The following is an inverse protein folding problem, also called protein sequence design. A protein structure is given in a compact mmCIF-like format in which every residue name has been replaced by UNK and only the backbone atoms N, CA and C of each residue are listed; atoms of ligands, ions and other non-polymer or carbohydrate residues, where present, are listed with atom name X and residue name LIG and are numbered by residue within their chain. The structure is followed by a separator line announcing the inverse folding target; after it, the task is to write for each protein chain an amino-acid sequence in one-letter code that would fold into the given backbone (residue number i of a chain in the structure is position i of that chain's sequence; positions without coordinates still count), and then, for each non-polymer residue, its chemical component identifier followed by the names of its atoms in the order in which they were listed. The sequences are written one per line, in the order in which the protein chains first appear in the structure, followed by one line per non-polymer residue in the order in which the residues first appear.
data_IF_667094450675
#
_entry.id   IF_667094450675
#
_cell.length_a   1.000
_cell.length_b   1.000
_cell.length_c   1.000
_cell.angle_alpha   90.00
_cell.angle_beta   90.00
_cell.angle_gamma   90.00
#
_symmetry.space_group_name_H-M   'P 1'
#
loop_
_entity.id
_entity.type
_entity.pdbx_description
1 polymer ?
#
# COMPACT_ATOMS: atom_id res chain seq x y z
N UNK A 1 -28.19 -33.12 0.10
CA UNK A 1 -27.54 -31.48 0.75
C UNK A 1 -26.05 -31.37 0.55
N UNK A 2 -25.00 -30.94 -0.05
CA UNK A 2 -23.79 -30.44 -0.27
C UNK A 2 -23.58 -29.27 0.50
N UNK A 3 -22.68 -29.77 1.64
CA UNK A 3 -22.35 -28.11 2.52
C UNK A 3 -21.34 -27.21 1.32
N UNK A 4 -20.65 -26.53 1.50
CA UNK A 4 -20.09 -25.42 1.11
C UNK A 4 -18.69 -25.73 1.59
N UNK A 5 -18.03 -26.58 0.98
CA UNK A 5 -16.18 -26.46 1.45
C UNK A 5 -15.75 -24.97 1.01
N UNK A 6 -15.69 -24.54 2.43
CA UNK A 6 -14.52 -23.63 1.84
C UNK A 6 -13.04 -23.95 1.57
N UNK A 7 -12.81 -23.72 0.37
CA UNK A 7 -11.68 -24.15 -0.14
C UNK A 7 -10.91 -22.42 -0.37
N UNK A 8 -9.89 -22.33 0.28
CA UNK A 8 -8.64 -21.32 -0.06
C UNK A 8 -8.40 -21.35 -1.38
N UNK A 9 -9.18 -20.94 -2.27
CA UNK A 9 -8.96 -20.58 -3.96
C UNK A 9 -7.53 -19.84 -3.89
N UNK A 10 -6.46 -19.96 -4.37
CA UNK A 10 -5.43 -19.45 -4.14
C UNK A 10 -6.47 -18.53 -5.64
N UNK A 11 -5.92 -17.65 -5.53
CA UNK A 11 -7.05 -16.50 -6.42
C UNK A 11 -6.82 -16.62 -7.66
N UNK A 12 -7.87 -17.39 -8.76
CA UNK A 12 -7.62 -17.14 -10.51
C UNK A 12 -7.48 -15.61 -10.37
N UNK A 13 -6.77 -14.81 -10.55
CA UNK A 13 -6.46 -13.56 -10.65
C UNK A 13 -6.75 -12.91 -12.09
N UNK A 14 -7.30 -11.74 -11.49
CA UNK A 14 -8.87 -11.54 -12.62
C UNK A 14 -8.12 -10.52 -13.52
N UNK A 15 -7.90 -10.48 -15.16
CA UNK A 15 -7.41 -9.23 -15.79
C UNK A 15 -7.76 -10.16 -17.14
N UNK A 16 -7.72 -9.51 -18.28
CA UNK A 16 -7.22 -9.36 -19.68
C UNK A 16 -5.50 -9.85 -19.87
N UNK A 17 -5.67 -10.40 -20.97
CA UNK A 17 -4.14 -10.89 -21.19
C UNK A 17 -3.81 -11.88 -22.30
N UNK A 18 -3.02 -11.49 -23.16
CA UNK A 18 -2.54 -11.99 -24.61
C UNK A 18 -2.31 -13.12 -23.96
N UNK A 19 -3.49 -14.46 -24.73
CA UNK A 19 -3.30 -15.71 -24.47
C UNK A 19 -2.38 -16.21 -25.58
N UNK A 20 -2.61 -15.62 -26.89
CA UNK A 20 -1.82 -15.83 -28.39
C UNK A 20 -1.63 -14.83 -29.55
N UNK A 21 -0.86 -14.87 -30.26
CA UNK A 21 -0.79 -13.93 -31.59
C UNK A 21 -0.56 -14.93 -32.36
N UNK A 22 -1.17 -14.75 -33.75
CA UNK A 22 -0.89 -15.71 -34.71
C UNK A 22 -0.48 -13.97 -36.25
N UNK A 23 1.02 -14.10 -35.97
CA UNK A 23 1.85 -13.29 -37.70
C UNK A 23 1.28 -13.97 -38.67
N UNK A 24 0.62 -13.87 -39.75
CA UNK A 24 0.38 -14.31 -40.94
C UNK A 24 1.12 -13.82 -41.69
N UNK A 25 2.45 -14.36 -42.52
CA UNK A 25 3.22 -13.85 -43.47
C UNK A 25 2.49 -13.45 -44.68
N UNK A 26 2.73 -12.75 -45.13
CA UNK A 26 2.16 -12.38 -46.98
C UNK A 26 2.49 -14.10 -48.00
N UNK A 27 2.93 -14.90 -47.34
CA UNK A 27 3.45 -16.28 -48.48
C UNK A 27 2.16 -17.04 -47.81
N UNK A 28 1.36 -16.88 -46.67
CA UNK A 28 0.68 -17.81 -46.25
C UNK A 28 0.91 -18.37 -45.05
N UNK A 29 2.20 -18.29 -44.30
CA UNK A 29 2.65 -19.57 -43.39
C UNK A 29 2.27 -18.51 -41.96
N UNK A 30 1.46 -19.16 -41.47
CA UNK A 30 1.33 -18.59 -39.96
C UNK A 30 2.33 -19.16 -38.79
N UNK A 31 2.85 -17.87 -37.97
CA UNK A 31 3.57 -18.13 -37.03
C UNK A 31 2.27 -18.09 -35.66
N UNK A 32 2.42 -19.31 -35.02
CA UNK A 32 1.73 -19.13 -33.87
C UNK A 32 2.19 -18.89 -32.26
N UNK A 33 2.51 -17.82 -31.44
CA UNK A 33 3.03 -17.44 -30.39
C UNK A 33 2.04 -17.19 -29.44
N UNK A 34 2.13 -18.47 -28.43
CA UNK A 34 1.66 -18.36 -27.11
C UNK A 34 1.82 -17.94 -26.26
N UNK A 35 1.06 -17.35 -25.14
CA UNK A 35 1.78 -16.59 -23.89
C UNK A 35 1.46 -17.59 -22.10
N UNK A 36 2.47 -17.60 -21.70
CA UNK A 36 1.87 -18.17 -20.51
C UNK A 36 2.92 -17.62 -18.92
N UNK A 37 1.57 -16.89 -18.14
CA UNK A 37 2.02 -16.06 -16.86
C UNK A 37 2.73 -16.50 -16.09
N UNK A 38 3.59 -17.83 -16.41
CA UNK A 38 4.34 -18.41 -14.90
C UNK A 38 5.89 -18.82 -15.65
N UNK A 39 6.16 -19.19 -14.28
CA UNK A 39 7.57 -20.09 -14.41
C UNK A 39 7.89 -20.92 -15.39
N UNK A 40 8.98 -21.64 -16.31
CA UNK A 40 8.95 -22.50 -16.70
C UNK A 40 8.86 -24.24 -15.19
N UNK A 41 8.05 -24.67 -15.38
CA UNK A 41 7.65 -26.04 -14.77
C UNK A 41 7.15 -25.08 -13.14
N UNK A 42 6.09 -23.80 -13.11
CA UNK A 42 5.17 -23.39 -12.76
C UNK A 42 4.11 -24.36 -12.27
N UNK A 43 3.31 -24.17 -11.49
CA UNK A 43 2.02 -24.95 -11.62
C UNK A 43 0.85 -23.82 -12.06
N UNK A 44 1.09 -22.18 -11.12
CA UNK A 44 0.32 -21.50 -10.83
C UNK A 44 1.28 -20.34 -11.68
N UNK A 45 0.38 -18.72 -11.88
CA UNK A 45 0.62 -17.93 -12.50
C UNK A 45 1.58 -17.04 -11.48
N UNK A 46 2.84 -16.60 -11.90
CA UNK A 46 3.73 -15.78 -11.40
C UNK A 46 3.15 -14.23 -10.93
N UNK A 47 1.96 -13.79 -10.37
CA UNK A 47 1.59 -12.84 -10.05
C UNK A 47 1.63 -11.77 -8.71
N UNK A 48 1.97 -10.86 -8.84
CA UNK A 48 2.21 -9.98 -7.82
C UNK A 48 1.14 -9.53 -7.55
N UNK A 49 0.49 -9.84 -6.43
CA UNK A 49 -0.69 -8.07 -6.35
C UNK A 49 0.09 -7.42 -5.23
N UNK A 50 0.42 -6.31 -5.54
CA UNK A 50 0.95 -4.89 -4.75
C UNK A 50 -0.06 -4.71 -3.38
N UNK A 51 -1.37 -4.70 -3.38
CA UNK A 51 -2.34 -4.17 -2.64
C UNK A 51 -3.66 -5.50 -2.92
N UNK A 52 -3.71 -6.23 -2.06
CA UNK A 52 -4.86 -6.97 -2.07
C UNK A 52 -6.15 -5.28 -1.80
N UNK A 53 -7.68 -6.15 -2.96
CA UNK A 53 -8.67 -5.33 -2.46
C UNK A 53 -9.08 -4.94 -1.43
N UNK A 54 -8.89 -4.35 -0.32
CA UNK A 54 -9.49 -4.24 0.79
C UNK A 54 -11.15 -3.63 0.35
N UNK A 55 -11.63 -5.08 0.31
CA UNK A 55 -13.23 -4.84 -0.14
C UNK A 55 -14.12 -4.38 1.55
N UNK A 56 -13.41 -4.70 2.32
CA UNK A 56 -14.00 -4.67 4.18
C UNK A 56 -13.15 -3.07 4.63
N UNK A 57 -14.02 -2.55 5.19
CA UNK A 57 -12.98 -1.71 6.02
C UNK A 57 -14.03 -1.30 7.53
N UNK A 58 -13.34 -0.75 8.78
CA UNK A 58 -14.07 -0.34 9.68
C UNK A 58 -14.13 1.04 9.82
N UNK A 59 -15.17 1.68 9.86
CA UNK A 59 -15.15 2.90 9.16
C UNK A 59 -15.73 3.44 10.83
N UNK A 60 -15.91 4.87 11.00
CA UNK A 60 -16.29 5.44 11.99
C UNK A 60 -17.81 6.46 11.14
N UNK A 61 -18.67 6.67 12.11
CA UNK A 61 -19.54 6.62 11.98
C UNK A 61 -20.02 8.11 12.97
N UNK A 62 -19.60 9.29 12.84
CA UNK A 62 -19.69 10.44 14.14
C UNK A 62 -21.27 10.78 13.71
N UNK A 63 -22.08 11.16 15.29
CA UNK A 63 -23.35 11.89 15.27
C UNK A 63 -22.80 13.05 16.31
N UNK A 64 -23.52 13.98 15.66
CA UNK A 64 -23.18 15.16 16.77
C UNK A 64 -24.38 15.04 17.84
N UNK A 65 -24.23 15.10 19.18
CA UNK A 65 -24.99 14.75 20.58
C UNK A 65 -25.61 16.38 20.19
N UNK A 66 -27.16 16.31 20.57
CA UNK A 66 -27.75 17.53 20.52
C UNK A 66 -28.62 17.43 21.63
N UNK A 67 -28.56 18.93 22.34
CA UNK A 67 -30.00 18.99 23.59
C UNK A 67 -30.98 20.05 22.55
N UNK A 68 -31.94 19.47 22.51
CA UNK A 68 -33.42 19.74 21.78
C UNK A 68 -33.81 20.30 23.21
N UNK A 69 -34.50 21.72 23.13
CA UNK A 69 -34.89 22.44 23.90
C UNK A 69 -36.66 21.96 23.99
N UNK A 70 -37.20 22.42 25.23
CA UNK A 70 -38.34 22.26 25.45
C UNK A 70 -39.57 22.64 24.79
N UNK A 71 -40.31 21.24 24.31
CA UNK A 71 -41.62 22.28 23.33
C UNK A 71 -41.98 23.64 23.66
N UNK A 72 -42.41 24.25 22.65
CA UNK A 72 -42.44 25.44 22.49
C UNK A 72 -41.70 26.43 22.91
N UNK A 73 -40.21 26.23 23.35
CA UNK A 73 -39.05 27.38 23.38
C UNK A 73 -38.60 27.65 22.12
N UNK A 74 -38.42 29.24 21.64
CA UNK A 74 -37.78 29.34 20.85
C UNK A 74 -36.10 29.35 20.94
N UNK A 75 -35.75 28.40 20.48
CA UNK A 75 -34.11 28.11 20.42
C UNK A 75 -33.48 26.68 19.36
N UNK A 76 -32.63 27.06 18.65
CA UNK A 76 -32.17 25.50 17.85
C UNK A 76 -31.71 24.67 18.96
N UNK A 77 -31.53 23.47 18.28
CA UNK A 77 -30.98 22.27 18.93
C UNK A 77 -29.65 23.06 19.38
N UNK A 78 -28.92 22.55 20.53
CA UNK A 78 -27.67 23.03 21.13
C UNK A 78 -26.65 21.85 21.31
N UNK A 79 -25.73 21.56 20.54
CA UNK A 79 -24.78 20.16 20.34
C UNK A 79 -23.72 20.11 21.72
N UNK A 80 -23.67 19.43 22.49
CA UNK A 80 -23.04 18.84 23.41
C UNK A 80 -21.66 17.97 23.68
N UNK A 81 -21.62 17.20 22.32
CA UNK A 81 -20.79 16.78 22.31
C UNK A 81 -20.85 15.89 20.83
N UNK A 82 -20.03 14.72 20.99
CA UNK A 82 -19.87 13.63 19.95
C UNK A 82 -19.86 12.27 20.26
N UNK A 83 -20.83 11.12 19.11
CA UNK A 83 -20.54 9.91 19.46
C UNK A 83 -20.23 9.11 18.05
N UNK A 84 -19.41 7.80 18.61
CA UNK A 84 -18.77 7.30 17.50
C UNK A 84 -19.00 6.11 17.91
N UNK A 85 -19.88 5.62 15.93
CA UNK A 85 -19.85 4.38 15.86
C UNK A 85 -18.85 3.35 15.14
N UNK A 86 -18.54 2.63 15.34
CA UNK A 86 -17.85 1.98 14.53
C UNK A 86 -18.86 0.92 13.37
N UNK A 87 -18.53 1.02 11.86
CA UNK A 87 -19.70 -0.09 11.47
C UNK A 87 -18.52 -0.44 10.00
N UNK A 88 -18.89 -2.07 9.87
CA UNK A 88 -18.52 -2.53 8.63
C UNK A 88 -18.22 -1.91 7.51
N UNK A 89 -18.23 -1.47 6.62
CA UNK A 89 -18.35 -1.31 5.09
C UNK A 89 -17.63 -1.96 4.52
N UNK A 90 -18.93 -2.20 3.62
CA UNK A 90 -18.67 -3.16 2.22
C UNK A 90 -18.19 -2.17 0.98
N UNK A 91 -17.20 -1.66 1.02
CA UNK A 91 -16.90 -0.45 -0.19
C UNK A 91 -16.17 -1.27 -1.50
N UNK A 92 -17.04 -1.02 -2.50
CA UNK A 92 -16.48 -2.14 -3.93
C UNK A 92 -16.11 -0.24 -4.78
N UNK A 93 -15.30 0.49 -3.94
CA UNK A 93 -15.25 1.68 -4.53
C UNK A 93 -13.70 1.51 -4.54
N UNK A 94 -13.53 1.53 -5.87
CA UNK A 94 -12.30 2.11 -6.71
C UNK A 94 -11.46 3.10 -6.29
N UNK A 95 -11.62 3.94 -5.78
CA UNK A 95 -11.05 5.53 -4.70
C UNK A 95 -9.55 5.86 -4.84
N UNK A 96 -8.99 4.67 -5.35
CA UNK A 96 -7.65 4.72 -5.26
C UNK A 96 -7.36 4.93 -6.92
N UNK A 97 -8.05 5.35 -7.71
CA UNK A 97 -8.68 5.19 -9.20
C UNK A 97 -8.26 6.63 -9.81
N UNK A 98 -7.70 7.59 -9.08
CA UNK A 98 -7.27 8.93 -9.52
C UNK A 98 -5.72 8.95 -9.97
N UNK A 99 -5.22 7.11 -9.79
CA UNK A 99 -3.72 6.54 -10.70
C UNK A 99 -3.77 5.35 -10.75
N UNK A 100 -4.60 4.76 -10.44
CA UNK A 100 -4.89 3.46 -10.41
C UNK A 100 -5.90 2.69 -11.51
N UNK A 101 -5.85 2.02 -12.61
CA UNK A 101 -6.81 1.54 -13.71
C UNK A 101 -7.10 0.18 -13.32
N UNK A 102 -6.59 -0.73 -12.56
CA UNK A 102 -6.58 -1.26 -12.14
C UNK A 102 -5.58 -2.10 -10.88
N UNK A 103 -6.14 -3.47 -9.93
CA UNK A 103 -4.97 -3.82 -9.26
C UNK A 103 -3.41 -3.68 -10.02
N UNK A 104 -2.70 -3.60 -9.53
CA UNK A 104 -1.46 -3.44 -10.28
C UNK A 104 -0.68 -4.86 -10.07
N UNK A 105 -1.37 -5.95 -11.03
CA UNK A 105 -0.47 -6.46 -11.03
C UNK A 105 0.39 -6.90 -12.15
N UNK A 106 1.15 -7.54 -11.23
CA UNK A 106 3.09 -7.45 -11.99
C UNK A 106 3.20 -8.68 -12.00
N UNK A 107 3.61 -9.19 -13.03
CA UNK A 107 4.19 -10.92 -13.63
C UNK A 107 6.01 -11.04 -13.75
N UNK A 108 6.13 -11.41 -12.40
CA UNK A 108 7.98 -11.48 -12.56
C UNK A 108 7.89 -12.61 -14.26
N UNK A 109 7.37 -13.36 -14.80
CA UNK A 109 7.40 -14.25 -16.13
C UNK A 109 6.55 -14.46 -16.69
N UNK A 110 6.95 -13.99 -18.25
CA UNK A 110 5.81 -14.56 -19.13
C UNK A 110 6.84 -15.35 -19.88
N UNK A 111 6.19 -16.49 -20.74
CA UNK A 111 6.62 -17.48 -21.86
C UNK A 111 6.66 -16.84 -22.75
N UNK A 112 6.86 -17.02 -23.81
CA UNK A 112 6.51 -16.85 -25.22
C UNK A 112 6.62 -17.98 -26.15
N UNK A 113 5.80 -19.05 -26.34
CA UNK A 113 6.01 -20.16 -26.82
C UNK A 113 5.99 -19.85 -27.87
N UNK A 114 6.79 -20.25 -29.04
CA UNK A 114 5.92 -19.91 -30.38
C UNK A 114 6.25 -21.80 -31.09
N UNK A 115 4.91 -21.95 -31.50
CA UNK A 115 4.97 -23.30 -31.68
C UNK A 115 5.69 -24.08 -32.81
N UNK A 116 6.32 -24.98 -32.16
CA UNK A 116 7.21 -26.12 -32.68
C UNK A 116 8.66 -25.65 -33.23
N UNK A 117 8.50 -24.60 -32.58
CA UNK A 117 10.03 -23.64 -33.10
C UNK A 117 11.17 -23.45 -31.09
N UNK A 118 10.52 -22.50 -30.09
CA UNK A 118 11.63 -22.71 -29.01
C UNK A 118 10.29 -21.85 -27.98
N UNK A 119 10.93 -21.60 -27.25
CA UNK A 119 10.34 -20.92 -25.75
C UNK A 119 11.13 -19.96 -25.70
N UNK A 120 10.92 -18.55 -25.19
CA UNK A 120 11.42 -17.73 -24.80
C UNK A 120 10.88 -17.22 -23.66
N UNK A 121 12.06 -17.08 -22.42
CA UNK A 121 11.10 -16.61 -20.86
C UNK A 121 11.53 -14.93 -20.87
N UNK A 122 10.59 -14.62 -20.59
CA UNK A 122 11.05 -13.13 -20.15
C UNK A 122 10.51 -12.73 -18.41
N UNK A 123 11.81 -12.19 -17.32
CA UNK A 123 11.90 -11.76 -16.26
C UNK A 123 11.93 -10.95 -15.70
N UNK A 124 11.07 -9.88 -15.60
CA UNK A 124 10.53 -8.24 -14.79
C UNK A 124 10.80 -8.15 -13.66
N UNK A 125 11.61 -6.72 -13.38
CA UNK A 125 11.74 -6.86 -11.84
C UNK A 125 10.14 -6.43 -11.35
N UNK A 126 10.09 -6.62 -9.75
CA UNK A 126 8.43 -6.31 -9.01
C UNK A 126 8.79 -5.67 -8.10
N UNK A 127 9.68 -4.64 -8.11
CA UNK A 127 9.66 -3.65 -6.91
C UNK A 127 8.42 -2.44 -6.92
N UNK A 128 8.23 -3.26 -5.80
CA UNK A 128 6.45 -2.27 -5.25
C UNK A 128 6.93 -0.81 -5.09
N UNK A 129 5.90 0.00 -4.79
CA UNK A 129 6.02 1.26 -4.49
C UNK A 129 5.39 1.23 -3.41
N UNK A 130 5.65 2.13 -2.51
CA UNK A 130 5.16 2.31 -1.03
C UNK A 130 4.23 3.46 -0.77
N UNK A 131 2.84 3.24 -0.46
CA UNK A 131 2.53 4.37 0.54
C UNK A 131 2.84 5.15 1.46
N UNK A 132 2.42 6.62 1.22
CA UNK A 132 2.60 7.05 2.43
C UNK A 132 2.66 6.97 3.80
N UNK A 133 3.85 7.61 4.72
CA UNK A 133 3.61 6.99 5.75
C UNK A 133 2.14 7.94 6.76
N UNK A 134 1.80 7.14 7.69
CA UNK A 134 0.71 8.10 8.11
C UNK A 134 1.43 8.75 9.36
N UNK A 135 0.97 9.62 9.36
CA UNK A 135 1.83 10.42 10.63
C UNK A 135 0.77 10.94 11.15
N UNK A 136 -0.60 10.80 10.80
CA UNK A 136 -1.94 11.25 12.48
C UNK A 136 -2.87 10.18 11.80
N UNK A 137 -3.99 9.91 12.69
CA UNK A 137 -5.76 9.28 12.29
C UNK A 137 -4.87 8.10 11.08
N UNK A 138 -5.80 7.98 10.52
CA UNK A 138 -5.93 6.82 9.20
C UNK A 138 -5.17 7.10 8.34
N UNK A 139 -4.84 6.47 7.84
CA UNK A 139 -4.38 6.34 5.85
C UNK A 139 -5.68 7.04 5.27
N UNK A 140 -4.89 7.85 4.17
CA UNK A 140 -5.38 8.74 2.86
C UNK A 140 -5.04 7.83 1.94
N UNK A 141 -6.04 6.93 1.19
CA UNK A 141 -5.67 5.84 0.65
C UNK A 141 -5.64 6.90 -0.47
N UNK A 142 -6.26 8.07 -0.85
CA UNK A 142 -6.12 8.95 -1.99
C UNK A 142 -5.04 10.05 -2.29
N UNK A 143 -4.19 9.38 -0.80
CA UNK A 143 -2.62 9.83 -0.80
C UNK A 143 -1.68 9.37 -1.99
N UNK A 144 -0.44 10.58 -2.91
CA UNK A 144 -0.07 10.06 -4.00
C UNK A 144 1.06 8.54 -3.66
N UNK A 145 1.47 7.77 -3.88
CA UNK A 145 2.45 7.55 -4.19
C UNK A 145 3.84 7.45 -4.05
N UNK A 146 4.45 6.80 -3.57
CA UNK A 146 5.92 7.77 -3.47
C UNK A 146 7.52 7.62 -4.22
N UNK A 147 6.62 6.54 -5.87
CA UNK A 147 7.56 6.05 -6.35
C UNK A 147 9.02 5.49 -5.99
N UNK A 148 9.14 4.86 -4.96
CA UNK A 148 10.29 3.92 -4.49
C UNK A 148 10.87 2.77 -5.23
N UNK A 149 9.25 2.34 -5.92
CA UNK A 149 9.94 1.01 -7.32
C UNK A 149 10.54 1.38 -8.19
N UNK A 150 11.28 2.14 -8.53
CA UNK A 150 11.58 2.61 -9.95
C UNK A 150 12.16 1.79 -11.08
N UNK A 151 12.84 0.52 -10.61
CA UNK A 151 12.90 -0.57 -11.62
C UNK A 151 11.61 -1.54 -12.07
N UNK A 152 10.32 -0.84 -11.03
CA UNK A 152 9.42 -2.14 -11.53
C UNK A 152 9.04 -1.99 -13.07
N UNK A 153 8.93 -3.50 -13.50
CA UNK A 153 8.30 -3.77 -14.54
C UNK A 153 9.59 -3.55 -15.61
N UNK A 154 10.71 -3.60 -15.41
CA UNK A 154 12.06 -3.65 -16.56
C UNK A 154 12.27 -5.24 -16.73
N UNK A 155 12.18 -5.46 -17.67
CA UNK A 155 13.08 -6.87 -18.20
C UNK A 155 14.51 -6.81 -17.66
N UNK A 156 15.00 -7.83 -16.85
CA UNK A 156 16.42 -8.29 -16.33
C UNK A 156 17.01 -9.49 -16.72
N UNK A 157 16.55 -10.06 -16.72
CA UNK A 157 16.79 -11.30 -17.38
C UNK A 157 15.75 -12.06 -18.42
N UNK A 158 16.52 -12.67 -19.95
CA UNK A 158 15.50 -13.30 -20.68
C UNK A 158 16.05 -14.26 -20.96
N UNK A 159 15.42 -15.69 -21.27
CA UNK A 159 16.44 -17.28 -21.52
C UNK A 159 15.65 -17.90 -22.79
N UNK A 160 16.32 -18.28 -23.54
CA UNK A 160 15.94 -18.85 -24.91
C UNK A 160 16.45 -19.93 -25.29
N UNK A 161 15.37 -20.64 -25.12
CA UNK A 161 14.88 -22.31 -25.36
C UNK A 161 14.99 -23.03 -26.95
N UNK A 162 15.53 -24.05 -27.13
CA UNK A 162 15.11 -24.26 -28.49
C UNK A 162 14.37 -25.33 -28.43
N UNK A 163 13.88 -25.98 -29.42
CA UNK A 163 12.49 -27.00 -29.70
C UNK A 163 12.65 -28.08 -28.70
N UNK A 164 13.55 -28.45 -28.58
CA UNK A 164 14.14 -29.52 -27.41
C UNK A 164 14.09 -29.23 -25.72
N UNK A 165 13.68 -27.84 -25.40
CA UNK A 165 14.15 -27.13 -24.33
C UNK A 165 15.47 -26.71 -23.65
N UNK A 166 16.24 -26.84 -24.69
CA UNK A 166 17.69 -26.94 -23.93
C UNK A 166 17.66 -25.22 -24.26
N UNK A 167 18.20 -24.65 -23.18
CA UNK A 167 18.92 -23.32 -23.17
C UNK A 167 19.99 -23.07 -23.81
N UNK A 168 19.74 -22.07 -24.63
CA UNK A 168 20.49 -21.99 -26.12
C UNK A 168 21.05 -20.51 -26.35
N UNK A 169 20.54 -19.36 -25.35
CA UNK A 169 20.63 -18.42 -24.93
C UNK A 169 19.82 -17.57 -23.31
N UNK A 170 21.16 -16.77 -23.02
CA UNK A 170 20.53 -16.04 -21.41
C UNK A 170 21.14 -14.68 -21.92
N UNK A 171 20.20 -13.48 -21.87
CA UNK A 171 20.38 -12.56 -21.64
C UNK A 171 20.04 -11.34 -19.95
N UNK A 172 21.18 -11.01 -19.43
CA UNK A 172 20.85 -10.20 -17.50
C UNK A 172 20.99 -8.86 -18.53
N UNK A 173 20.26 -8.41 -17.94
CA UNK A 173 19.96 -6.67 -18.19
C UNK A 173 19.58 -6.22 -16.69
N UNK A 174 21.20 -4.78 -16.68
CA UNK A 174 21.45 -4.29 -15.87
C UNK A 174 21.26 -3.06 -15.49
N UNK A 175 20.29 -2.36 -14.81
CA UNK A 175 19.76 -0.79 -15.31
C UNK A 175 20.50 -0.19 -13.52
N UNK A 176 20.36 1.16 -13.76
CA UNK A 176 20.98 1.14 -12.69
C UNK A 176 20.49 3.20 -12.99
N UNK A 177 20.27 3.36 -11.54
CA UNK A 177 19.62 4.71 -11.18
C UNK A 177 20.70 6.11 -11.50
N UNK A 178 20.64 7.41 -11.77
CA UNK A 178 21.28 8.33 -11.80
C UNK A 178 20.57 9.56 -9.99
N UNK A 179 21.87 8.29 -9.22
CA UNK A 179 21.00 9.88 -7.77
C UNK A 179 21.37 10.83 -8.14
N UNK A 180 22.09 11.64 -9.49
CA UNK A 180 22.55 12.63 -9.22
C UNK A 180 21.49 13.84 -9.70
N UNK A 181 20.60 13.44 -10.44
CA UNK A 181 19.12 13.74 -11.40
C UNK A 181 17.83 13.17 -10.24
N UNK A 182 17.95 12.57 -9.48
CA UNK A 182 17.59 12.34 -8.23
C UNK A 182 16.41 13.35 -7.39
N UNK A 183 15.25 13.93 -7.71
CA UNK A 183 14.76 14.86 -7.25
C UNK A 183 13.30 14.24 -6.18
N UNK A 184 13.33 14.93 -5.05
CA UNK A 184 12.34 14.62 -4.48
C UNK A 184 11.55 15.90 -3.63
N UNK A 185 10.31 15.88 -3.70
CA UNK A 185 9.16 16.77 -3.12
C UNK A 185 8.87 16.18 -1.95
N UNK A 186 8.41 16.13 -0.27
CA UNK A 186 7.74 16.14 0.19
C UNK A 186 6.56 16.59 0.30
N UNK A 187 5.39 15.80 0.88
CA UNK A 187 4.20 16.49 1.15
C UNK A 187 3.40 15.97 1.70
N UNK A 188 2.47 16.34 2.41
CA UNK A 188 1.29 15.94 3.26
C UNK A 188 0.30 15.98 2.42
N UNK A 189 -0.92 14.80 2.63
CA UNK A 189 -1.85 14.30 2.29
C UNK A 189 -2.84 14.84 3.71
N UNK A 190 -3.82 15.58 4.11
CA UNK A 190 -4.63 16.43 5.07
C UNK A 190 -5.95 16.10 4.77
N UNK A 191 -6.64 15.26 5.54
CA UNK A 191 -8.08 15.22 5.43
C UNK A 191 -8.87 15.47 6.88
N UNK A 192 -9.82 16.21 6.53
CA UNK A 192 -10.32 16.44 8.32
C UNK A 192 -11.86 15.71 7.84
N UNK A 193 -11.83 14.76 9.20
CA UNK A 193 -12.74 13.88 9.11
C UNK A 193 -13.88 14.46 9.56
N UNK A 194 -14.30 15.53 10.56
CA UNK A 194 -15.44 16.36 10.40
C UNK A 194 -15.17 17.36 11.09
N UNK A 195 -16.20 17.99 11.53
CA UNK A 195 -16.24 19.72 12.23
C UNK A 195 -16.94 19.01 13.45
N UNK A 196 -15.74 19.56 14.72
CA UNK A 196 -16.01 19.47 15.97
C UNK A 196 -17.02 20.52 16.16
N UNK A 197 -18.32 20.43 16.78
CA UNK A 197 -19.26 21.73 16.75
C UNK A 197 -18.80 21.56 18.24
N UNK A 198 -18.55 21.22 19.14
CA UNK A 198 -17.63 21.73 20.32
C UNK A 198 -16.32 22.25 20.25
N UNK A 199 -16.09 23.48 20.13
CA UNK A 199 -14.67 23.76 19.98
C UNK A 199 -14.14 23.40 21.31
N UNK A 200 -13.56 22.48 21.56
CA UNK A 200 -12.39 22.77 23.19
C UNK A 200 -10.98 23.18 22.69
N UNK A 201 -10.33 24.35 23.59
CA UNK A 201 -8.85 24.09 23.92
C UNK A 201 -8.30 22.89 23.26
N UNK A 202 -7.16 22.69 22.32
CA UNK A 202 -6.20 21.96 22.46
C UNK A 202 -5.31 21.68 23.15
N UNK A 203 -4.86 23.19 24.07
CA UNK A 203 -3.64 23.31 25.13
C UNK A 203 -4.35 23.50 26.22
N UNK A 204 -4.50 23.04 27.31
CA UNK A 204 -4.44 23.91 28.87
C UNK A 204 -3.05 24.51 29.36
N UNK A 205 -2.58 25.35 29.77
CA UNK A 205 -1.46 25.63 30.55
C UNK A 205 -2.15 25.60 32.00
N UNK A 206 -1.39 24.72 32.62
CA UNK A 206 -1.79 24.26 33.81
C UNK A 206 -1.29 25.59 35.10
N UNK A 207 -2.29 25.67 35.66
CA UNK A 207 -2.55 27.06 37.45
C UNK A 207 -2.24 25.81 38.44
N UNK A 208 -1.77 26.80 39.60
CA UNK A 208 -2.04 26.36 40.66
C UNK A 208 -3.16 25.19 41.36
N UNK A 209 -4.20 25.88 40.74
CA UNK A 209 -5.19 24.72 41.21
C UNK A 209 -5.36 23.98 40.08
N UNK A 210 -4.82 23.62 39.25
CA UNK A 210 -5.07 22.41 38.36
C UNK A 210 -3.51 21.10 39.14
N UNK A 211 -2.70 21.27 39.74
CA UNK A 211 -1.51 21.00 39.66
C UNK A 211 -1.90 19.63 40.82
N UNK A 212 -2.62 19.84 42.32
CA UNK A 212 -3.08 18.83 42.55
C UNK A 212 -4.78 18.11 42.07
N UNK A 213 -5.82 17.87 41.10
CA UNK A 213 -6.83 18.23 40.41
C UNK A 213 -6.84 16.86 40.28
N UNK A 214 -8.19 16.40 40.83
CA UNK A 214 -8.18 14.87 40.92
C UNK A 214 -9.66 14.93 39.96
N UNK A 215 -9.95 13.60 39.51
CA UNK A 215 -11.73 12.92 39.00
C UNK A 215 -11.75 12.13 39.71
N UNK A 216 -12.92 11.75 40.50
CA UNK A 216 -13.56 10.59 41.05
C UNK A 216 -14.60 10.26 39.94
N UNK A 217 -14.27 8.83 39.53
CA UNK A 217 -15.02 7.54 39.05
C UNK A 217 -15.56 6.77 39.51
N UNK A 218 -16.94 6.45 39.53
CA UNK A 218 -17.43 5.68 40.30
C UNK A 218 -18.00 4.28 38.63
N UNK A 219 -17.39 3.62 39.09
CA UNK A 219 -18.16 1.97 37.64
C UNK A 219 -18.46 0.83 38.55
N UNK A 220 -18.75 0.29 38.13
CA UNK A 220 -19.41 -1.47 38.59
C UNK A 220 -18.09 -2.47 38.34
N UNK A 221 -17.46 -3.26 38.91
CA UNK A 221 -16.86 -4.51 38.47
C UNK A 221 -17.74 -5.62 37.94
N UNK A 222 -19.39 -5.09 38.58
CA UNK A 222 -20.49 -7.15 38.06
C UNK A 222 -20.62 -7.38 36.63
N UNK A 223 -20.00 -8.28 36.22
CA UNK A 223 -20.58 -8.41 34.46
C UNK A 223 -22.18 -7.95 34.42
N UNK A 224 -22.58 -7.33 33.71
CA UNK A 224 -23.71 -6.81 33.41
C UNK A 224 -24.03 -6.01 31.99
N UNK A 225 -25.16 -5.91 31.77
CA UNK A 225 -25.70 -5.13 30.22
C UNK A 225 -26.43 -3.48 30.38
N UNK A 226 -26.04 -2.96 29.86
CA UNK A 226 -26.88 -1.22 30.26
C UNK A 226 -27.85 -1.51 28.45
N UNK A 227 -29.19 -1.59 29.36
CA UNK A 227 -30.10 -0.93 28.35
C UNK A 227 -30.74 0.20 28.52
N UNK A 228 -30.79 0.56 29.93
CA UNK A 228 -31.53 2.54 30.07
C UNK A 228 -30.35 2.84 31.44
N UNK A 229 -30.10 4.46 30.40
CA UNK A 229 -29.87 5.43 31.33
C UNK A 229 -30.57 4.96 33.67
N UNK A 230 -29.61 5.26 33.97
CA UNK A 230 -29.48 5.05 35.42
C UNK A 230 -30.57 6.63 36.28
N UNK A 231 -30.79 7.00 36.83
CA UNK A 231 -31.53 8.22 37.55
C UNK A 231 -30.67 8.91 38.34
N UNK A 232 -29.30 8.29 38.77
CA UNK A 232 -28.38 8.87 39.51
C UNK A 232 -27.19 9.23 38.28
N UNK A 233 -27.12 9.52 36.70
CA UNK A 233 -26.38 9.51 35.98
C UNK A 233 -25.30 8.57 35.85
N UNK A 234 -25.24 7.93 35.80
CA UNK A 234 -24.21 6.70 36.38
C UNK A 234 -22.91 6.39 37.11
N UNK A 235 -24.03 7.10 38.26
CA UNK A 235 -22.98 7.37 39.10
C UNK A 235 -22.50 5.93 40.43
N UNK A 236 -23.86 5.34 40.01
CA UNK A 236 -23.93 3.82 40.84
C UNK A 236 -24.65 2.79 39.73
N UNK A 237 -24.25 1.42 39.94
CA UNK A 237 -24.58 0.27 39.43
C UNK A 237 -25.76 -0.31 40.64
N UNK A 238 -26.91 -0.61 39.42
CA UNK A 238 -28.00 -1.17 40.13
C UNK A 238 -28.49 -2.80 40.27
N UNK A 239 -27.76 -3.22 39.34
CA UNK A 239 -27.77 -4.66 39.01
C UNK A 239 -27.57 -5.20 40.15
N UNK A 240 -28.55 -6.96 40.21
CA UNK A 240 -28.54 -7.80 40.71
C UNK A 240 -27.02 -8.15 41.23
N UNK A 241 -26.02 -7.74 42.60
CA UNK A 241 -24.82 -8.27 43.23
C UNK A 241 -23.81 -7.06 42.69
N UNK A 242 -24.80 -5.68 42.47
CA UNK A 242 -23.68 -4.28 42.13
C UNK A 242 -22.40 -4.24 42.88
N UNK A 243 -20.89 -4.41 42.41
CA UNK A 243 -20.14 -4.11 43.41
C UNK A 243 -19.81 -2.62 42.25
N UNK A 244 -19.74 -1.75 43.62
CA UNK A 244 -19.53 0.13 42.95
C UNK A 244 -18.12 -0.19 43.38
N UNK A 245 -17.25 0.42 42.63
CA UNK A 245 -15.92 0.59 43.04
C UNK A 245 -15.75 2.11 42.10
N UNK A 246 -15.32 3.38 43.48
CA UNK A 246 -15.00 4.71 42.72
C UNK A 246 -13.08 4.67 42.68
N UNK A 247 -13.01 5.24 41.38
CA UNK A 247 -11.33 5.19 41.32
C UNK A 247 -11.26 6.33 40.96
N UNK A 248 -10.05 7.11 41.60
CA UNK A 248 -9.63 8.37 41.71
C UNK A 248 -8.45 8.59 40.90
N UNK A 249 -8.74 9.22 39.52
CA UNK A 249 -7.70 9.40 38.24
C UNK A 249 -7.43 10.96 38.59
N UNK A 250 -6.26 11.02 38.56
CA UNK A 250 -5.55 12.32 38.34
C UNK A 250 -5.46 13.21 36.79
N UNK A 251 -6.06 14.78 37.64
CA UNK A 251 -6.34 15.45 36.38
C UNK A 251 -5.14 15.61 35.53
N UNK A 252 -4.87 16.35 33.84
CA UNK A 252 -3.85 16.32 32.88
C UNK A 252 -2.62 17.09 33.41
N UNK A 253 -2.99 17.92 34.67
CA UNK A 253 -1.83 18.91 34.99
C UNK A 253 -1.17 18.47 36.24
N UNK A 254 -1.87 17.22 36.87
CA UNK A 254 -1.55 16.80 37.93
C UNK A 254 0.10 16.21 37.92
N UNK A 255 1.11 16.87 39.08
CA UNK A 255 1.84 16.92 39.24
C UNK A 255 3.25 18.02 38.45
N UNK A 256 2.54 18.52 37.39
CA UNK A 256 3.18 19.81 36.55
C UNK A 256 3.78 20.75 37.52
N UNK A 257 4.21 21.39 36.28
CA UNK A 257 4.83 22.93 37.08
C UNK A 257 3.41 23.99 36.81
N UNK A 258 3.35 24.71 37.51
CA UNK A 258 2.85 26.27 37.15
C UNK A 258 3.34 26.32 35.83
N UNK A 259 2.52 26.74 34.55
CA UNK A 259 2.91 27.17 33.33
C UNK A 259 3.09 25.89 32.14
N UNK A 260 3.09 24.76 32.33
CA UNK A 260 3.24 23.74 31.71
C UNK A 260 2.36 24.06 30.72
N UNK A 261 2.55 23.75 29.36
CA UNK A 261 0.87 23.38 28.69
C UNK A 261 1.03 21.80 28.67
N UNK A 262 -0.13 21.36 28.77
CA UNK A 262 -0.53 20.27 28.34
C UNK A 262 -1.40 19.99 26.94
N UNK A 263 -1.51 19.27 26.58
CA UNK A 263 -2.16 18.75 25.01
C UNK A 263 -3.11 18.07 25.24
N UNK A 264 -4.24 17.91 24.64
CA UNK A 264 -5.35 17.42 24.67
C UNK A 264 -5.30 16.49 23.19
N UNK A 265 -4.88 15.26 23.19
CA UNK A 265 -4.61 14.53 21.80
C UNK A 265 -5.99 14.16 21.27
N UNK A 266 -6.80 13.89 21.81
CA UNK A 266 -8.14 13.68 22.05
C UNK A 266 -8.90 15.01 20.82
N UNK A 267 -8.29 15.99 21.45
CA UNK A 267 -9.05 17.75 21.44
C UNK A 267 -8.56 17.84 19.98
N UNK A 268 -7.13 17.24 19.72
CA UNK A 268 -6.76 17.73 18.51
C UNK A 268 -7.69 17.35 16.95
N UNK A 269 -7.70 18.62 16.61
CA UNK A 269 -8.71 18.26 15.31
C UNK A 269 -8.53 16.97 14.57
N UNK A 270 -9.84 16.74 14.13
CA UNK A 270 -9.90 15.13 13.86
C UNK A 270 -9.60 15.27 12.48
N UNK A 271 -7.90 15.00 11.59
CA UNK A 271 -7.60 14.74 10.88
C UNK A 271 -6.57 13.97 10.93
N UNK A 272 -6.98 13.01 9.72
CA UNK A 272 -5.99 12.10 9.02
C UNK A 272 -4.71 13.16 8.43
N UNK A 273 -3.47 12.57 8.45
CA UNK A 273 -2.36 13.34 8.11
C UNK A 273 -1.45 11.98 7.52
N UNK A 274 -1.26 11.88 5.98
CA UNK A 274 0.01 10.79 5.31
C UNK A 274 0.83 11.60 4.72
N UNK A 275 2.18 11.55 5.52
CA UNK A 275 3.16 11.87 4.39
C UNK A 275 3.41 11.27 3.40
N UNK A 276 3.45 11.80 2.13
CA UNK A 276 4.06 11.21 1.02
C UNK A 276 5.14 11.73 0.61
N UNK A 277 5.82 11.44 -0.71
CA UNK A 277 7.20 11.57 -0.94
C UNK A 277 6.77 11.62 -2.80
N UNK A 278 7.30 12.44 -3.55
CA UNK A 278 7.05 12.63 -4.98
C UNK A 278 8.70 12.23 -5.45
N UNK A 279 8.82 11.30 -5.94
CA UNK A 279 10.09 11.11 -6.15
C UNK A 279 10.00 10.98 -8.12
N UNK A 280 10.66 11.97 -8.40
CA UNK A 280 11.62 12.31 -9.54
C UNK A 280 12.76 11.42 -9.72
N UNK A 281 12.70 10.16 -10.84
CA UNK A 281 13.81 9.25 -11.03
C UNK A 281 14.12 9.28 -12.16
N UNK A 282 15.98 9.25 -12.93
CA UNK A 282 16.36 9.01 -13.58
C UNK A 282 16.94 7.27 -13.86
N UNK A 283 16.90 6.57 -14.88
CA UNK A 283 17.69 5.68 -14.56
C UNK A 283 17.64 5.05 -15.90
N UNK A 284 18.63 4.16 -16.57
CA UNK A 284 19.04 3.76 -17.83
C UNK A 284 19.93 2.14 -17.59
N UNK A 285 19.85 1.27 -18.25
CA UNK A 285 20.48 0.19 -19.03
C UNK A 285 22.26 0.52 -19.01
N UNK A 286 22.88 0.28 -17.80
CA UNK A 286 24.26 0.26 -17.30
C UNK A 286 25.22 -0.97 -18.15
N UNK A 287 24.19 -1.83 -18.13
CA UNK A 287 25.09 -2.85 -18.85
C UNK A 287 24.09 -4.31 -19.46
N UNK A 288 24.54 -5.15 -20.24
CA UNK A 288 24.11 -6.14 -20.71
C UNK A 288 24.75 -7.20 -20.84
N UNK A 289 24.90 -8.65 -19.83
CA UNK A 289 26.07 -9.65 -20.40
C UNK A 289 24.51 -10.79 -21.12
N UNK A 290 25.10 -11.02 -21.80
CA UNK A 290 24.92 -12.11 -22.96
C UNK A 290 25.56 -13.41 -23.20
N UNK A 291 25.12 -14.73 -22.62
CA UNK A 291 25.19 -16.06 -22.33
C UNK A 291 25.31 -16.79 -23.86
N UNK A 292 26.04 -17.28 -24.57
CA UNK A 292 25.32 -17.86 -25.68
C UNK A 292 25.79 -19.28 -25.63
N UNK A 293 24.91 -20.57 -25.78
CA UNK A 293 25.24 -21.71 -25.04
C UNK A 293 25.15 -22.56 -26.76
N UNK A 294 26.72 -22.31 -27.22
CA UNK A 294 26.95 -22.91 -28.12
C UNK A 294 27.32 -24.66 -28.56
N UNK A 295 26.97 -26.04 -28.52
CA UNK A 295 27.02 -27.05 -28.27
C UNK A 295 27.38 -26.99 -27.02
N UNK A 296 27.18 -26.65 -25.79
CA UNK A 296 28.18 -27.32 -24.48
C UNK A 296 28.76 -26.24 -24.31
N UNK A 297 28.93 -25.18 -24.51
CA UNK A 297 30.45 -24.32 -24.57
C UNK A 297 29.47 -22.87 -24.44
N UNK A 298 29.92 -22.09 -23.31
CA UNK A 298 29.18 -20.72 -22.88
C UNK A 298 30.32 -19.86 -23.35
N UNK A 299 29.33 -19.11 -24.57
CA UNK A 299 30.20 -17.85 -25.06
C UNK A 299 29.79 -17.00 -24.23
N UNK A 300 30.12 -15.77 -23.58
CA UNK A 300 30.02 -14.61 -22.87
C UNK A 300 30.84 -13.26 -23.07
N UNK A 301 29.75 -12.37 -23.55
CA UNK A 301 29.52 -11.39 -23.72
C UNK A 301 28.93 -10.20 -22.96
N UNK A 302 29.68 -9.58 -22.60
CA UNK A 302 28.89 -8.31 -22.09
C UNK A 302 29.34 -6.63 -22.52
N UNK A 303 28.22 -5.96 -22.82
CA UNK A 303 28.23 -4.70 -23.25
C UNK A 303 27.94 -4.00 -22.30
N UNK A 304 28.39 -2.92 -22.37
CA UNK A 304 28.15 -1.73 -20.95
C UNK A 304 28.04 -0.25 -22.02
N UNK A 305 27.06 0.00 -21.45
CA UNK A 305 26.53 1.70 -22.15
C UNK A 305 26.87 2.82 -21.20
N UNK A 306 27.30 3.72 -21.82
CA UNK A 306 27.26 5.31 -21.78
C UNK A 306 26.56 6.19 -21.85
N UNK A 307 26.19 7.19 -21.22
CA UNK A 307 24.80 8.13 -21.12
C UNK A 307 25.95 9.11 -21.05
N UNK A 308 27.23 10.17 -21.05
CA UNK A 308 28.33 11.01 -20.94
C UNK A 308 27.80 12.17 -21.81
N UNK A 309 26.37 12.64 -22.35
CA UNK A 309 25.96 13.91 -22.42
C UNK A 309 25.76 14.81 -21.44
N UNK A 310 25.79 15.73 -21.77
CA UNK A 310 25.37 16.97 -20.37
C UNK A 310 23.88 16.80 -19.72
N UNK A 311 22.97 16.35 -20.65
CA UNK A 311 21.47 16.06 -20.22
C UNK A 311 21.12 14.13 -19.72
N UNK A 312 22.15 13.41 -20.46
CA UNK A 312 22.30 12.24 -19.95
C UNK A 312 20.85 11.49 -20.60
N UNK A 313 20.20 11.80 -21.15
CA UNK A 313 19.00 11.14 -21.74
C UNK A 313 19.73 10.48 -23.22
N UNK A 314 20.47 10.46 -23.73
CA UNK A 314 20.41 10.02 -24.84
C UNK A 314 22.14 8.71 -24.80
N UNK A 315 22.02 7.60 -25.01
CA UNK A 315 23.34 6.76 -25.07
C UNK A 315 24.39 7.23 -25.94
N UNK A 316 25.33 7.76 -25.44
CA UNK A 316 26.66 8.27 -25.98
C UNK A 316 27.78 7.18 -26.64
N UNK A 317 27.89 6.15 -25.54
CA UNK A 317 28.89 5.07 -26.48
C UNK A 317 28.24 3.31 -25.96
N UNK A 318 29.24 2.66 -26.37
CA UNK A 318 28.68 0.93 -26.15
C UNK A 318 29.85 0.84 -26.10
N UNK A 319 30.64 -0.03 -25.32
CA UNK A 319 31.23 -0.83 -25.09
C UNK A 319 31.43 -2.68 -25.11
N UNK A 320 31.87 -3.45 -26.19
CA UNK A 320 31.23 -4.66 -26.13
C UNK A 320 32.89 -5.80 -25.50
N UNK A 321 32.21 -6.17 -24.92
CA UNK A 321 33.93 -7.35 -24.34
C UNK A 321 33.32 -8.57 -24.63
N UNK A 322 33.80 -9.30 -25.75
CA UNK A 322 33.82 -10.82 -25.46
C UNK A 322 34.91 -11.81 -24.66
N UNK A 323 34.02 -12.31 -23.91
CA UNK A 323 34.84 -12.92 -22.80
C UNK A 323 35.45 -14.66 -23.37
N UNK A 324 36.32 -14.39 -24.02
CA UNK A 324 36.67 -15.70 -24.81
C UNK A 324 37.43 -16.97 -23.80
N UNK A 325 36.38 -18.00 -23.53
CA UNK A 325 36.80 -19.14 -21.98
C UNK A 325 37.43 -20.04 -23.31
N UNK A 326 38.36 -20.12 -23.58
CA UNK A 326 39.60 -21.34 -24.37
C UNK A 326 40.11 -21.21 -22.71
N UNK A 327 39.75 -22.28 -22.09
CA UNK A 327 40.36 -22.98 -20.94
C UNK A 327 40.11 -24.28 -21.51
N UNK A 328 41.00 -24.53 -22.02
CA UNK A 328 41.76 -25.97 -22.55
C UNK A 328 42.39 -26.24 -21.68
N UNK A 329 42.67 -27.42 -21.30
CA UNK A 329 43.72 -28.35 -20.75
C UNK A 329 43.89 -29.01 -22.27
#
# INVERSE_FOLDING_TARGET
MSEPVWGDVPENTTGLRISKIIDNSETGSSVTRKFLYKDINGQFSNVIIARQPLFTEVLNKTKTCINNPPPGSTGGAIPYGLERFNYYALTSSNVNQLNASHPNMFYKSVQEVIEGKSTIVHNYSIDTDYFGEVRKGVDIKSAPWTNFGWNNGREVLTKYFDSNNNLVRMVENNYEEDNTRKVQVDGFAIRKNYDDPVIQNVTKTCKAEDLDDTIEATYCTTNHSHWYLTSDLYKNCHASGANNVTSVYKGACYGKNIGDVVVFEDRLDNLDVVQYKNISRFDYLKSQKVIDYLGGTSVISQTEYFYNNPSHHQLTNKKTTKLDLIVNE
#
